data_IF_678661572474
#
_entry.id   IF_678661572474
#
_cell.length_a   1.000
_cell.length_b   1.000
_cell.length_c   1.000
_cell.angle_alpha   90.00
_cell.angle_beta   90.00
_cell.angle_gamma   90.00
#
_symmetry.space_group_name_H-M   'P 1'
#
loop_
_entity.id
_entity.type
_entity.pdbx_description
1 polymer ?
#
# COMPACT_ATOMS: atom_id res chain seq x y z
N UNK A 1 1.99 4.56 -0.49
CA UNK A 1 0.46 5.12 -0.55
C UNK A 1 -0.66 3.93 -0.43
N UNK A 2 -1.87 4.11 0.46
CA UNK A 2 -2.65 3.31 0.60
C UNK A 2 -4.50 3.97 0.39
N UNK A 3 -5.35 3.22 -0.16
CA UNK A 3 -6.99 3.41 -0.50
C UNK A 3 -7.04 4.32 0.87
N UNK A 4 -8.14 4.52 0.46
CA UNK A 4 -9.40 5.14 1.81
C UNK A 4 -9.71 3.77 2.05
N UNK A 5 -10.28 3.20 1.22
CA UNK A 5 -10.66 2.19 2.13
C UNK A 5 -9.66 0.71 2.50
N UNK A 6 -9.15 0.90 2.13
CA UNK A 6 -7.38 0.33 3.05
C UNK A 6 -7.31 0.96 4.66
N UNK A 7 -7.07 2.36 4.22
CA UNK A 7 -6.71 2.92 5.53
C UNK A 7 -8.06 2.37 6.57
N UNK A 8 -9.42 2.32 6.54
CA UNK A 8 -10.48 1.95 7.85
C UNK A 8 -10.34 0.73 7.98
N UNK A 9 -9.57 -0.17 7.08
CA UNK A 9 -9.64 -1.67 7.69
C UNK A 9 -9.11 -2.10 8.84
N UNK A 10 -9.60 -2.91 9.23
CA UNK A 10 -9.14 -3.80 10.24
C UNK A 10 -8.02 -4.55 10.13
N UNK A 11 -7.12 -4.63 10.69
CA UNK A 11 -6.26 -5.74 10.66
C UNK A 11 -5.29 -6.15 11.78
N UNK A 12 -4.74 -7.39 11.90
CA UNK A 12 -4.16 -8.25 12.51
C UNK A 12 -2.75 -7.57 12.80
N UNK A 13 -2.10 -7.63 14.29
CA UNK A 13 -0.53 -6.98 14.31
C UNK A 13 -0.42 -8.39 14.36
N UNK A 14 0.85 -8.88 13.43
CA UNK A 14 1.06 -9.81 13.43
C UNK A 14 2.11 -10.01 12.03
N UNK A 15 3.47 -10.14 11.59
CA UNK A 15 4.43 -10.30 10.69
C UNK A 15 3.87 -11.23 9.64
N UNK A 16 3.51 -10.72 8.51
CA UNK A 16 3.29 -11.16 7.28
C UNK A 16 4.19 -10.85 6.55
N UNK A 17 4.79 -12.30 5.72
CA UNK A 17 5.78 -11.91 4.40
C UNK A 17 4.95 -12.38 3.08
N UNK A 18 5.02 -11.45 1.94
CA UNK A 18 4.32 -10.96 0.83
C UNK A 18 5.54 -10.75 0.02
N UNK A 19 4.90 -10.93 -1.97
CA UNK A 19 5.86 -10.37 -2.81
C UNK A 19 4.85 -9.15 -3.60
N UNK A 20 5.58 -8.01 -4.13
CA UNK A 20 5.33 -7.53 -4.97
C UNK A 20 4.53 -8.04 -5.99
N UNK A 21 3.27 -8.02 -6.74
CA UNK A 21 2.59 -8.38 -7.88
C UNK A 21 3.21 -7.95 -9.04
N UNK A 22 3.89 -6.97 -8.72
CA UNK A 22 4.62 -6.26 -10.31
C UNK A 22 6.15 -6.27 -10.42
N UNK A 23 6.83 -6.55 -9.51
CA UNK A 23 8.33 -6.72 -9.36
C UNK A 23 8.51 -8.02 -8.98
N UNK A 24 7.90 -8.36 -7.64
CA UNK A 24 7.83 -9.55 -7.02
C UNK A 24 8.74 -9.34 -6.22
N UNK A 25 9.39 -8.11 -5.61
CA UNK A 25 9.93 -8.08 -4.39
C UNK A 25 9.23 -8.59 -3.36
N UNK A 26 10.46 -9.09 -2.28
CA UNK A 26 9.36 -9.26 -1.15
C UNK A 26 9.39 -8.39 -0.15
N UNK A 27 8.20 -8.41 0.41
CA UNK A 27 7.53 -7.26 1.64
C UNK A 27 7.53 -7.71 2.61
N UNK A 28 7.85 -7.66 3.75
CA UNK A 28 7.63 -7.88 5.16
C UNK A 28 6.48 -6.44 6.34
N UNK A 29 5.72 -6.77 6.20
CA UNK A 29 4.93 -5.95 7.09
C UNK A 29 4.75 -6.14 8.64
N UNK A 30 4.08 -5.59 8.97
CA UNK A 30 3.64 -5.64 10.45
C UNK A 30 2.45 -5.88 10.97
N UNK A 31 1.28 -6.19 9.96
CA UNK A 31 0.03 -6.52 9.60
C UNK A 31 -0.45 -7.59 8.96
N UNK A 32 -1.44 -8.23 8.94
CA UNK A 32 -2.15 -9.35 7.99
C UNK A 32 -3.37 -8.44 7.82
N UNK A 33 -4.14 -8.33 6.55
CA UNK A 33 -3.47 -8.67 5.50
C UNK A 33 -2.08 -8.03 5.23
N UNK A 34 -0.85 -8.58 4.55
CA UNK A 34 0.18 -8.15 3.88
C UNK A 34 -0.29 -6.94 2.66
N UNK A 35 1.12 -6.13 2.60
CA UNK A 35 0.56 -5.53 0.91
C UNK A 35 1.05 -6.43 0.24
N UNK A 36 -0.05 -6.18 -1.10
CA UNK A 36 0.01 -6.55 -1.82
C UNK A 36 1.27 -6.31 -3.55
N UNK A 37 1.42 -4.95 -2.97
CA UNK A 37 2.23 -3.83 -3.86
C UNK A 37 3.82 -3.51 -2.98
N UNK A 38 4.71 -3.76 -3.83
CA UNK A 38 5.91 -2.74 -2.78
C UNK A 38 5.85 -0.61 -2.78
N UNK A 39 6.50 -0.37 -2.14
CA UNK A 39 6.23 0.87 -1.86
C UNK A 39 6.99 1.91 -3.38
N UNK A 40 7.61 0.76 -3.89
CA UNK A 40 8.57 1.72 -5.25
C UNK A 40 7.32 1.62 -6.18
N UNK A 41 6.49 0.44 -6.37
CA UNK A 41 5.46 0.02 -7.30
C UNK A 41 4.14 0.84 -7.17
N UNK A 42 3.98 0.81 -6.15
CA UNK A 42 2.75 1.84 -5.12
C UNK A 42 3.24 3.37 -5.89
N UNK A 43 4.18 4.01 -5.20
CA UNK A 43 4.40 5.22 -6.01
C UNK A 43 4.49 5.65 -7.63
N UNK A 44 4.97 4.65 -8.13
CA UNK A 44 5.39 4.57 -9.43
C UNK A 44 4.17 4.26 -10.57
N UNK A 45 3.55 3.71 -9.67
CA UNK A 45 1.77 2.95 -11.11
C UNK A 45 0.53 3.97 -10.05
N UNK A 46 1.09 4.57 -8.83
CA UNK A 46 0.20 5.26 -8.16
C UNK A 46 -1.18 4.35 -8.22
N UNK A 47 -0.77 3.25 -7.40
CA UNK A 47 -1.49 1.96 -6.63
C UNK A 47 -1.70 2.12 -4.99
N UNK A 48 -2.61 1.27 -4.83
CA UNK A 48 -2.47 0.95 -3.27
C UNK A 48 -1.92 0.15 -3.01
N UNK A 49 -0.90 0.03 -2.24
CA UNK A 49 0.17 -1.24 -1.53
C UNK A 49 -0.73 -1.99 -1.02
N UNK A 50 -2.18 -1.83 -0.24
CA UNK A 50 -2.72 -2.80 0.05
C UNK A 50 -3.48 -3.74 -0.83
N UNK A 51 -4.00 -3.47 -1.86
CA UNK A 51 -5.16 -3.93 -2.57
C UNK A 51 -4.82 -3.97 -4.38
N UNK A 52 -3.87 -2.73 -4.42
CA UNK A 52 -3.91 -2.38 -5.62
C UNK A 52 -4.23 -2.13 -6.56
N UNK A 53 -5.58 -1.43 -6.16
CA UNK A 53 -6.72 -0.67 -6.72
C UNK A 53 -5.86 0.91 -7.07
N UNK A 54 -6.24 1.18 -8.28
CA UNK A 54 -5.98 2.79 -8.74
C UNK A 54 -6.19 3.87 -7.92
N UNK A 55 -5.30 4.80 -7.74
CA UNK A 55 -5.82 5.57 -6.44
C UNK A 55 -5.76 7.05 -6.93
N UNK A 56 -7.11 7.95 -6.68
CA UNK A 56 -7.37 9.01 -6.75
C UNK A 56 -6.52 10.04 -6.88
N UNK A 57 -6.15 11.25 -7.67
CA UNK A 57 -5.22 12.30 -7.48
C UNK A 57 -5.97 12.66 -6.03
N UNK A 58 -6.97 12.50 -5.43
CA UNK A 58 -7.16 13.25 -4.17
C UNK A 58 -6.38 12.57 -3.22
N UNK A 59 -6.22 11.14 -3.23
CA UNK A 59 -5.66 10.23 -2.59
C UNK A 59 -3.86 10.53 -2.27
N UNK A 60 -3.91 10.68 -3.69
CA UNK A 60 -2.32 10.76 -3.98
C UNK A 60 -2.15 12.46 -3.30
N UNK A 61 -2.39 13.51 -3.19
CA UNK A 61 -2.34 14.58 -2.56
C UNK A 61 -2.25 14.63 -1.26
N UNK A 62 -3.06 14.03 -0.58
CA UNK A 62 -2.92 13.93 0.89
C UNK A 62 -1.64 13.29 1.05
N UNK A 63 -0.92 12.27 0.75
CA UNK A 63 -0.06 11.64 0.71
C UNK A 63 1.12 12.69 0.74
N UNK A 64 1.04 13.29 -0.43
CA UNK A 64 2.07 14.60 -0.81
C UNK A 64 2.21 15.29 -0.10
N UNK A 65 1.00 15.32 0.73
CA UNK A 65 1.17 17.02 1.95
C UNK A 65 1.32 16.67 2.90
N UNK A 66 1.40 15.57 3.48
CA UNK A 66 1.80 14.77 4.79
C UNK A 66 3.56 14.73 4.40
N UNK A 67 3.95 14.87 3.55
CA UNK A 67 5.78 14.63 3.45
C UNK A 67 6.45 16.45 3.18
N UNK A 68 5.61 17.42 3.57
CA UNK A 68 6.04 18.87 3.99
C UNK A 68 6.35 18.75 5.82
#
# INVERSE_FOLDING_TARGET
MICNKCKGMIVMHALSKTECNKCATPITTGHIPGYLICKECSSYWGICEQCGTELTDEEIKVEDTKNE
#
